data_IF_065830384457
#
_entry.id   IF_065830384457
#
_cell.length_a   1.000
_cell.length_b   1.000
_cell.length_c   1.000
_cell.angle_alpha   90.00
_cell.angle_beta   90.00
_cell.angle_gamma   90.00
#
_symmetry.space_group_name_H-M   'P 1'
#
loop_
_entity.id
_entity.type
_entity.pdbx_description
1 polymer ?
#
# COMPACT_ATOMS: atom_id res chain seq x y z
N UNK A 1 -14.61 26.10 -8.69
CA UNK A 1 -14.36 26.36 -10.17
C UNK A 1 -13.81 25.37 -10.26
N UNK A 2 -13.98 24.19 -11.81
CA UNK A 2 -12.60 23.54 -11.67
C UNK A 2 -12.40 24.58 -13.01
N UNK A 3 -10.79 24.11 -12.41
CA UNK A 3 -9.30 24.99 -13.71
C UNK A 3 -9.17 23.99 -14.65
N UNK A 4 -7.98 24.63 -15.42
CA UNK A 4 -8.23 24.22 -17.13
C UNK A 4 -6.36 24.03 -16.68
N UNK A 5 -5.88 23.12 -17.09
CA UNK A 5 -5.96 21.61 -17.66
C UNK A 5 -6.29 21.03 -16.05
N UNK A 6 -7.58 19.69 -16.25
CA UNK A 6 -7.79 19.28 -15.11
C UNK A 6 -6.92 18.64 -14.17
N UNK A 7 -5.52 18.69 -14.11
CA UNK A 7 -4.60 18.09 -13.95
C UNK A 7 -4.50 18.84 -12.36
N UNK A 8 -4.38 18.60 -10.93
CA UNK A 8 -4.47 19.13 -10.10
C UNK A 8 -2.60 18.72 -9.72
N UNK A 9 -1.65 19.64 -9.28
CA UNK A 9 -0.37 19.51 -8.93
C UNK A 9 -0.58 19.47 -7.35
N UNK A 10 -0.07 18.28 -6.93
CA UNK A 10 -0.31 18.12 -5.58
C UNK A 10 1.18 17.68 -5.03
N UNK A 11 1.22 18.74 -3.79
CA UNK A 11 2.45 18.13 -3.11
C UNK A 11 2.82 16.88 -3.09
N UNK A 12 4.32 16.47 -3.36
CA UNK A 12 4.55 14.82 -3.23
C UNK A 12 5.28 15.46 -1.92
N UNK A 13 5.92 13.80 -1.45
CA UNK A 13 6.78 13.71 0.09
C UNK A 13 8.04 14.89 0.30
N UNK A 14 9.02 15.48 -0.81
CA UNK A 14 10.04 15.73 -0.80
C UNK A 14 11.32 15.06 -0.05
N UNK A 15 11.23 13.45 -0.58
CA UNK A 15 12.03 12.58 -0.17
C UNK A 15 12.70 11.71 -1.24
N UNK A 16 13.81 10.81 -0.68
CA UNK A 16 14.28 9.79 -0.86
C UNK A 16 14.00 8.71 -0.10
N UNK A 17 14.66 7.51 -0.30
CA UNK A 17 14.28 6.57 0.56
C UNK A 17 14.89 6.59 1.79
N UNK A 18 14.17 6.30 2.85
CA UNK A 18 14.33 6.83 3.84
C UNK A 18 13.68 5.74 4.87
N UNK A 19 14.47 4.74 5.69
CA UNK A 19 13.99 3.95 6.45
C UNK A 19 13.45 4.06 7.67
N UNK A 20 13.79 5.63 8.44
CA UNK A 20 13.33 6.13 9.27
C UNK A 20 12.16 6.90 9.14
N UNK A 21 11.63 6.96 7.95
CA UNK A 21 10.51 7.86 7.38
C UNK A 21 9.44 7.24 7.99
N UNK A 22 8.42 8.14 9.14
CA UNK A 22 7.65 7.56 9.59
C UNK A 22 6.22 7.86 8.37
N UNK A 23 5.07 7.26 9.12
CA UNK A 23 4.16 7.19 8.16
C UNK A 23 2.77 8.24 7.73
N UNK A 24 3.70 9.03 8.12
CA UNK A 24 3.45 10.82 7.83
C UNK A 24 3.63 11.42 6.19
N UNK A 25 5.00 10.46 5.80
CA UNK A 25 5.84 11.49 5.01
C UNK A 25 5.60 10.09 3.91
N UNK A 26 4.59 9.98 3.53
CA UNK A 26 4.35 8.70 2.59
C UNK A 26 2.99 9.27 2.14
N UNK A 27 2.65 8.78 0.68
CA UNK A 27 1.66 8.77 0.07
C UNK A 27 0.36 7.94 0.56
N UNK A 28 0.68 6.61 0.54
CA UNK A 28 0.18 5.47 1.17
C UNK A 28 0.89 4.90 2.35
N UNK A 29 1.11 4.49 3.56
CA UNK A 29 1.71 3.60 4.09
C UNK A 29 0.74 2.17 4.62
N UNK A 30 1.49 1.59 4.92
CA UNK A 30 0.67 -0.18 4.98
C UNK A 30 1.63 -0.31 6.10
N UNK A 31 0.95 -0.93 7.70
CA UNK A 31 1.82 -1.48 8.82
C UNK A 31 1.05 -2.89 8.62
N UNK A 32 2.06 -3.86 9.10
CA UNK A 32 1.22 -4.85 9.37
C UNK A 32 2.21 -5.70 10.49
N UNK A 33 1.46 -5.54 11.98
CA UNK A 33 1.80 -6.21 12.74
C UNK A 33 1.41 -7.25 13.30
N UNK A 34 2.43 -7.84 13.38
CA UNK A 34 1.97 -9.60 13.91
C UNK A 34 1.70 -9.75 14.76
N UNK A 35 2.39 -9.05 16.36
CA UNK A 35 2.85 -9.22 17.92
C UNK A 35 1.26 -8.96 18.11
N UNK A 36 0.47 -7.98 17.48
CA UNK A 36 -0.70 -7.37 17.89
C UNK A 36 -1.56 -7.58 16.94
N UNK A 37 -1.63 -8.52 15.50
CA UNK A 37 -2.78 -8.73 15.24
C UNK A 37 -2.97 -7.73 14.00
N UNK A 38 -2.50 -7.18 13.69
CA UNK A 38 -2.88 -5.38 13.00
C UNK A 38 -2.45 -5.46 11.94
N UNK A 39 -3.44 -5.24 11.01
CA UNK A 39 -2.87 -4.36 9.57
C UNK A 39 -3.53 -3.03 9.60
N UNK A 40 -2.65 -1.81 9.46
CA UNK A 40 -2.90 -0.26 9.51
C UNK A 40 -2.49 0.26 8.03
N UNK A 41 -3.61 0.68 6.80
CA UNK A 41 -3.37 1.33 6.01
C UNK A 41 -3.71 2.64 6.21
N UNK A 42 -2.96 3.72 5.60
CA UNK A 42 -3.44 5.14 5.76
C UNK A 42 -2.69 5.78 4.33
N UNK A 43 -4.01 6.54 4.15
CA UNK A 43 -3.58 7.30 3.00
C UNK A 43 -3.24 9.04 3.46
N UNK A 44 -2.08 9.42 3.49
CA UNK A 44 -2.29 11.02 3.54
C UNK A 44 -2.96 12.24 2.77
N UNK A 45 -3.41 13.04 3.23
CA UNK A 45 -4.21 14.59 2.56
C UNK A 45 -3.30 14.66 1.02
N UNK A 46 -3.96 14.64 0.16
CA UNK A 46 -3.47 15.77 -1.04
C UNK A 46 -4.11 17.09 -0.84
N UNK A 47 -2.21 17.88 -1.01
CA UNK A 47 -2.50 19.68 -0.78
C UNK A 47 -2.23 19.47 -2.48
N UNK A 48 -3.44 20.60 -3.22
CA UNK A 48 -3.25 21.02 -4.14
C UNK A 48 -2.52 21.63 -4.24
N UNK A 49 -1.32 22.32 -4.69
CA UNK A 49 -0.76 23.04 -4.84
C UNK A 49 -0.75 24.83 -5.72
N UNK A 50 -2.09 24.26 -7.01
CA UNK A 50 -2.45 25.69 -7.36
C UNK A 50 -3.43 26.47 -6.67
N UNK A 51 -4.41 25.61 -5.77
CA UNK A 51 -5.43 26.15 -5.05
C UNK A 51 -5.34 26.37 -3.47
N UNK A 52 -4.23 25.94 -2.98
CA UNK A 52 -4.58 25.68 -1.77
C UNK A 52 -4.92 24.38 -0.62
N UNK A 53 -5.70 23.91 -1.20
CA UNK A 53 -6.91 23.35 -1.22
C UNK A 53 -6.26 21.63 -0.78
N UNK A 54 -6.62 21.23 0.79
CA UNK A 54 -6.38 20.04 1.16
C UNK A 54 -7.46 18.84 1.21
N UNK A 55 -7.61 17.68 1.01
CA UNK A 55 -8.39 16.69 0.73
C UNK A 55 -7.99 15.25 1.15
N UNK A 56 -8.45 14.71 2.27
CA UNK A 56 -7.66 13.42 2.95
C UNK A 56 -8.83 12.48 2.03
N UNK A 57 -8.17 11.54 1.60
CA UNK A 57 -8.79 10.17 0.87
C UNK A 57 -8.78 9.03 1.74
N UNK A 58 -9.66 7.88 1.65
CA UNK A 58 -9.79 6.54 2.00
C UNK A 58 -9.38 5.72 1.13
N UNK A 59 -7.77 5.43 1.72
CA UNK A 59 -7.43 4.05 1.04
C UNK A 59 -8.92 2.49 1.03
N UNK A 60 -9.29 2.38 0.10
CA UNK A 60 -10.37 0.66 -0.29
C UNK A 60 -8.70 -0.26 0.24
N UNK A 61 -8.90 -0.97 1.36
CA UNK A 61 -8.20 -1.93 1.91
C UNK A 61 -8.99 -3.92 1.55
N UNK A 62 -8.50 -4.62 1.49
CA UNK A 62 -9.09 -5.97 1.84
C UNK A 62 -7.72 -6.62 2.35
N UNK A 63 -7.98 -7.57 3.34
CA UNK A 63 -6.89 -8.60 4.26
C UNK A 63 -7.21 -9.56 4.33
N UNK A 64 -6.49 -10.54 4.17
CA UNK A 64 -6.75 -12.33 4.45
C UNK A 64 -5.68 -12.95 5.19
N UNK A 65 -5.45 -13.63 5.87
CA UNK A 65 -4.34 -14.35 6.67
C UNK A 65 -4.43 -15.89 6.32
N UNK A 66 -3.93 -16.81 5.84
CA UNK A 66 -3.01 -17.76 6.20
C UNK A 66 -2.14 -18.52 7.31
N UNK A 67 -2.81 -19.76 7.42
CA UNK A 67 -2.43 -20.58 9.00
C UNK A 67 -1.20 -20.34 9.31
N UNK A 68 -0.18 -20.85 8.15
CA UNK A 68 1.44 -20.46 8.21
C UNK A 68 1.55 -18.97 8.42
N UNK A 69 0.72 -18.26 8.87
CA UNK A 69 0.79 -16.40 9.19
C UNK A 69 1.02 -15.79 8.37
N UNK A 70 0.93 -16.13 7.05
CA UNK A 70 1.12 -15.42 5.70
C UNK A 70 -0.31 -14.26 5.27
N UNK A 71 0.14 -12.52 5.81
CA UNK A 71 -0.73 -11.54 5.39
C UNK A 71 -0.67 -11.25 4.29
N UNK A 72 -2.24 -11.52 3.45
CA UNK A 72 -2.64 -11.07 2.08
C UNK A 72 -2.78 -9.57 2.13
N UNK A 73 -2.80 -8.82 1.47
CA UNK A 73 -3.26 -7.44 1.58
C UNK A 73 -3.21 -7.23 0.15
N UNK A 74 -4.79 -6.36 -0.25
CA UNK A 74 -4.85 -5.50 -1.61
C UNK A 74 -4.96 -4.28 -1.25
N UNK A 75 -5.12 -2.94 -1.68
CA UNK A 75 -4.64 -1.86 -1.20
C UNK A 75 -5.38 -0.45 -2.46
N UNK A 76 -6.02 0.02 -2.51
CA UNK A 76 -6.02 1.05 -3.62
C UNK A 76 -6.54 2.37 -2.94
N UNK A 77 -5.36 3.80 -3.03
CA UNK A 77 -5.53 4.61 -2.89
C UNK A 77 -5.76 5.56 -4.14
N UNK A 78 -6.41 6.56 -4.07
CA UNK A 78 -6.53 7.79 -5.21
C UNK A 78 -6.38 9.09 -4.90
N UNK A 79 -6.37 9.71 -5.34
CA UNK A 79 -6.13 11.37 -5.12
C UNK A 79 -6.97 11.66 -5.14
N UNK A 80 -7.70 12.50 -4.05
CA UNK A 80 -9.42 13.02 -4.03
C UNK A 80 -9.38 14.45 -5.17
N UNK A 81 -8.49 15.29 -5.31
CA UNK A 81 -8.66 15.82 -6.35
C UNK A 81 -8.60 15.41 -8.09
N UNK A 82 -8.85 14.45 -8.43
CA UNK A 82 -8.94 13.17 -9.41
C UNK A 82 -9.84 13.81 -10.00
N UNK A 83 -9.72 14.02 -11.57
CA UNK A 83 -10.82 14.26 -12.48
C UNK A 83 -12.36 13.23 -12.42
N UNK A 84 -13.79 13.57 -12.09
CA UNK A 84 -14.43 12.62 -11.16
C UNK A 84 -14.34 12.40 -9.47
N UNK A 85 -13.52 12.29 -9.17
CA UNK A 85 -13.04 12.47 -7.88
C UNK A 85 -12.58 10.81 -7.07
N UNK A 86 -12.40 10.95 -6.18
CA UNK A 86 -11.69 9.96 -5.34
C UNK A 86 -12.46 8.43 -6.17
N UNK A 87 -13.45 8.26 -6.01
CA UNK A 87 -14.18 7.02 -6.27
C UNK A 87 -14.30 6.43 -7.88
N UNK A 88 -14.09 7.46 -8.41
CA UNK A 88 -14.13 7.18 -9.77
C UNK A 88 -12.53 7.07 -10.27
N UNK A 89 -11.66 7.49 -9.69
CA UNK A 89 -10.17 7.51 -9.72
C UNK A 89 -9.57 6.14 -9.29
N UNK A 90 -10.26 5.64 -8.14
CA UNK A 90 -9.98 4.15 -7.33
C UNK A 90 -10.09 2.96 -8.87
N UNK A 91 -11.46 3.40 -9.48
CA UNK A 91 -11.49 2.68 -10.90
C UNK A 91 -10.94 2.49 -11.91
N UNK A 92 -9.86 3.68 -12.06
CA UNK A 92 -9.17 4.21 -13.30
C UNK A 92 -7.27 4.38 -13.02
N UNK A 93 -7.27 5.37 -12.58
CA UNK A 93 -5.95 5.64 -12.66
C UNK A 93 -5.53 5.82 -10.74
N UNK A 94 -5.22 4.70 -10.07
CA UNK A 94 -5.05 4.63 -8.76
C UNK A 94 -3.73 4.25 -8.13
N UNK A 95 -3.00 4.63 -7.24
CA UNK A 95 -2.33 3.83 -6.30
C UNK A 95 -2.61 2.31 -5.99
N UNK A 96 -2.10 1.09 -6.25
CA UNK A 96 -2.55 -0.37 -5.69
C UNK A 96 -1.83 -0.86 -5.94
N UNK A 97 -2.20 -2.34 -5.36
CA UNK A 97 -0.75 -2.57 -4.64
C UNK A 97 -1.47 -3.98 -4.11
N UNK A 98 -1.34 -5.05 -4.44
CA UNK A 98 -1.74 -6.62 -4.21
C UNK A 98 -0.27 -7.25 -3.70
N UNK A 99 -0.24 -7.37 -2.05
CA UNK A 99 1.26 -7.59 -1.28
C UNK A 99 0.74 -8.80 -0.51
N UNK A 100 1.47 -10.44 -0.28
CA UNK A 100 2.14 -11.00 1.00
C UNK A 100 2.80 -10.93 1.16
N UNK A 101 3.58 -10.36 3.10
CA UNK A 101 4.15 -10.30 3.62
C UNK A 101 3.91 -11.84 4.39
N UNK A 102 4.61 -12.87 3.77
CA UNK A 102 5.18 -13.99 4.81
C UNK A 102 6.04 -13.76 5.64
N UNK A 103 5.39 -14.38 6.91
CA UNK A 103 6.82 -14.15 8.41
C UNK A 103 7.45 -15.16 7.86
N UNK A 104 9.10 -15.09 8.90
CA UNK A 104 10.12 -16.05 8.29
C UNK A 104 11.36 -16.08 9.77
N UNK A 105 11.90 -16.54 10.34
CA UNK A 105 12.68 -16.77 11.23
C UNK A 105 13.38 -15.87 11.46
N UNK A 106 14.21 -15.16 10.49
CA UNK A 106 15.16 -14.32 10.32
C UNK A 106 14.96 -12.96 9.64
N UNK A 107 14.02 -12.93 8.44
CA UNK A 107 13.20 -11.81 7.71
C UNK A 107 12.19 -12.22 7.21
N UNK A 108 11.03 -11.82 7.29
CA UNK A 108 9.88 -11.95 6.52
C UNK A 108 10.01 -11.86 5.18
N UNK A 109 9.50 -12.22 4.11
CA UNK A 109 9.23 -12.62 2.81
C UNK A 109 8.47 -11.85 2.31
N UNK A 110 8.63 -10.66 1.01
CA UNK A 110 7.76 -10.16 0.71
C UNK A 110 7.16 -10.67 -0.77
N UNK A 111 6.03 -10.63 -1.66
CA UNK A 111 5.88 -10.41 -2.84
C UNK A 111 4.60 -9.95 -3.14
N UNK A 112 4.79 -9.45 -4.41
CA UNK A 112 3.74 -8.97 -5.38
C UNK A 112 3.66 -8.00 -6.11
N UNK A 113 2.40 -7.17 -6.64
CA UNK A 113 2.30 -6.47 -7.53
C UNK A 113 1.95 -5.26 -7.25
N UNK A 114 2.77 -4.01 -7.32
CA UNK A 114 2.04 -2.89 -7.39
C UNK A 114 2.62 -2.32 -8.42
N UNK A 115 0.97 -0.51 -8.22
CA UNK A 115 1.49 0.36 -9.62
C UNK A 115 2.75 1.20 -9.59
N UNK A 116 3.47 0.89 -10.93
CA UNK A 116 4.81 1.48 -11.58
C UNK A 116 4.85 3.00 -11.04
N UNK A 117 4.16 3.51 -10.15
CA UNK A 117 4.03 4.55 -9.75
C UNK A 117 3.14 4.57 -8.23
N UNK A 118 3.46 5.39 -7.25
CA UNK A 118 4.63 6.36 -7.10
C UNK A 118 6.16 5.46 -6.28
N UNK A 119 7.15 5.87 -5.78
CA UNK A 119 8.12 5.26 -5.48
C UNK A 119 7.48 4.24 -4.24
N UNK A 120 7.93 3.12 -4.19
CA UNK A 120 7.72 2.06 -2.87
C UNK A 120 9.11 1.65 -2.23
N UNK A 121 8.75 1.61 -1.07
CA UNK A 121 9.84 1.17 0.05
C UNK A 121 8.94 0.19 1.47
N UNK A 122 9.96 -0.87 1.33
CA UNK A 122 9.84 -1.84 1.97
C UNK A 122 10.63 -2.01 3.03
N UNK A 123 10.01 -2.19 4.70
CA UNK A 123 10.92 -2.28 5.52
C UNK A 123 10.63 -3.66 6.52
N UNK A 124 11.42 -4.05 7.20
CA UNK A 124 10.82 -4.72 8.69
C UNK A 124 11.61 -4.58 9.67
N UNK A 125 10.73 -3.71 10.54
CA UNK A 125 10.96 -2.90 11.76
C UNK A 125 11.02 -4.37 12.84
N UNK A 126 12.43 -4.47 13.53
CA UNK A 126 12.13 -5.74 14.96
C UNK A 126 12.56 -4.48 16.31
N UNK A 127 11.63 -5.11 16.89
CA UNK A 127 12.00 -4.61 18.79
C UNK A 127 12.92 -5.29 18.74
N UNK A 128 13.78 -4.36 19.38
CA UNK A 128 14.72 -5.53 20.20
C UNK A 128 14.79 -6.46 21.08
N UNK A 129 15.31 -7.24 21.75
CA UNK A 129 15.47 -8.28 22.76
C UNK A 129 15.69 -7.09 24.13
N UNK A 130 14.80 -7.25 25.48
CA UNK A 130 15.44 -6.53 26.29
C UNK A 130 16.94 -5.78 26.34
N UNK A 131 17.18 -4.33 26.60
CA UNK A 131 18.50 -3.84 26.60
C UNK A 131 19.39 -4.02 24.79
N UNK A 132 18.60 -4.35 23.81
CA UNK A 132 19.24 -4.68 22.79
C UNK A 132 18.59 -2.75 21.78
N UNK A 133 18.87 -2.55 20.93
CA UNK A 133 18.79 -1.84 20.22
C UNK A 133 18.10 -1.91 18.64
N UNK A 134 16.66 -1.89 18.17
CA UNK A 134 15.69 -1.69 17.09
C UNK A 134 16.57 -2.02 16.28
N UNK A 135 16.00 -2.62 15.03
CA UNK A 135 16.87 -2.88 13.98
C UNK A 135 15.73 -2.76 12.58
N UNK A 136 16.02 -1.81 11.24
CA UNK A 136 15.51 -1.88 10.70
C UNK A 136 15.76 -2.54 9.44
N UNK A 137 15.31 -3.45 8.93
CA UNK A 137 15.94 -4.13 7.81
C UNK A 137 15.05 -3.71 6.16
N UNK A 138 15.68 -3.32 5.10
CA UNK A 138 15.10 -2.88 3.75
C UNK A 138 15.20 -4.29 2.94
N UNK A 139 13.43 -4.62 2.66
CA UNK A 139 12.85 -6.03 2.10
C UNK A 139 12.78 -5.41 0.85
N UNK A 140 11.92 -4.43 -0.09
CA UNK A 140 12.40 -3.86 -0.95
C UNK A 140 12.02 -2.64 -1.51
N UNK A 141 12.71 -1.95 -2.39
CA UNK A 141 12.32 -0.51 -2.77
C UNK A 141 12.29 -0.43 -4.62
N UNK A 142 11.26 0.70 -5.19
CA UNK A 142 11.21 0.60 -6.02
C UNK A 142 11.14 1.96 -6.27
N UNK A 143 11.92 2.86 -7.54
CA UNK A 143 11.85 4.12 -7.89
C UNK A 143 11.14 4.16 -9.47
N UNK A 144 9.89 5.32 -9.48
CA UNK A 144 9.28 4.85 -10.77
C UNK A 144 10.13 5.49 -11.52
N UNK A 145 9.90 5.10 -12.86
CA UNK A 145 10.69 5.52 -14.14
C UNK A 145 10.54 7.20 -14.67
N UNK A 146 9.45 7.93 -14.06
CA UNK A 146 8.83 9.29 -14.75
C UNK A 146 8.91 9.79 -13.33
N UNK A 147 9.28 10.70 -12.47
CA UNK A 147 9.20 11.62 -11.22
C UNK A 147 8.95 13.15 -11.50
N UNK A 148 8.87 13.75 -12.89
CA UNK A 148 8.34 14.34 -12.87
C UNK A 148 7.10 14.74 -12.96
N UNK A 149 6.11 15.80 -13.15
CA UNK A 149 4.54 16.11 -13.44
C UNK A 149 3.77 15.17 -14.16
N UNK A 150 4.15 14.06 -14.94
CA UNK A 150 3.70 13.46 -15.91
C UNK A 150 3.90 11.95 -15.60
N UNK A 151 4.54 11.92 -14.44
CA UNK A 151 4.98 10.34 -13.84
C UNK A 151 3.44 9.27 -13.50
N UNK A 152 2.21 10.58 -12.70
CA UNK A 152 1.18 9.43 -12.31
C UNK A 152 0.74 9.07 -13.86
N UNK A 153 1.17 9.82 -14.87
CA UNK A 153 -0.19 9.23 -15.92
C UNK A 153 0.42 8.47 -16.72
N UNK A 154 1.75 8.32 -16.39
CA UNK A 154 3.22 7.37 -17.52
C UNK A 154 3.08 6.11 -16.88
N UNK A 155 2.81 6.17 -15.11
CA UNK A 155 3.20 5.22 -14.63
C UNK A 155 2.11 4.55 -13.75
N UNK A 156 0.67 5.07 -13.06
CA UNK A 156 -0.56 4.40 -12.44
C UNK A 156 -0.97 3.47 -13.67
N UNK A 157 -1.15 3.37 -14.90
CA UNK A 157 -1.52 2.61 -15.30
C UNK A 157 -0.69 1.02 -15.81
N UNK A 158 0.07 1.08 -15.58
CA UNK A 158 1.11 0.11 -15.14
C UNK A 158 1.55 -0.54 -14.22
N UNK A 159 1.99 -1.33 -13.85
CA UNK A 159 2.80 -2.40 -12.59
C UNK A 159 3.78 -2.79 -12.51
N UNK A 160 4.37 -3.14 -11.83
CA UNK A 160 5.58 -3.77 -11.50
C UNK A 160 5.46 -5.24 -10.47
N UNK A 161 6.18 -6.04 -10.59
CA UNK A 161 6.45 -6.94 -9.31
C UNK A 161 7.65 -6.23 -8.44
N UNK A 162 6.97 -7.20 -7.29
CA UNK A 162 8.05 -6.64 -5.69
C UNK A 162 8.17 -7.89 -5.06
N UNK A 163 9.87 -8.16 -5.03
CA UNK A 163 9.67 -9.65 -4.35
C UNK A 163 9.34 -10.77 -4.63
N UNK A 164 9.37 -11.51 -4.17
CA UNK A 164 8.74 -12.88 -4.92
C UNK A 164 7.11 -13.29 -5.37
N UNK A 165 7.05 -13.36 -6.30
CA UNK A 165 5.71 -13.33 -7.37
C UNK A 165 5.20 -14.33 -6.34
N UNK A 166 5.84 -15.42 -6.37
CA UNK A 166 5.38 -16.69 -5.94
C UNK A 166 4.12 -16.76 -4.98
N UNK A 167 4.46 -15.83 -4.17
CA UNK A 167 4.05 -15.77 -2.87
C UNK A 167 2.61 -15.72 -2.95
N UNK A 168 2.01 -14.95 -4.14
CA UNK A 168 0.29 -14.60 -4.17
C UNK A 168 -0.34 -15.85 -4.78
N UNK A 169 0.58 -16.59 -5.96
CA UNK A 169 0.06 -17.91 -5.94
C UNK A 169 -0.22 -19.04 -4.95
N UNK A 170 0.24 -18.86 -3.81
CA UNK A 170 -0.18 -19.41 -2.65
C UNK A 170 -1.62 -19.32 -1.81
N UNK A 171 -1.99 -17.84 -2.45
CA UNK A 171 -3.69 -16.95 -1.85
C UNK A 171 -4.66 -17.65 -3.04
N UNK A 172 -4.10 -18.27 -3.98
CA UNK A 172 -4.85 -18.75 -5.33
C UNK A 172 -5.02 -20.17 -5.63
N UNK A 173 -6.15 -21.04 -5.03
CA UNK A 173 -5.98 -22.24 -5.52
C UNK A 173 -6.54 -22.53 -6.08
N UNK A 174 -6.17 -23.15 -7.50
CA UNK A 174 -6.89 -24.20 -8.72
C UNK A 174 -7.20 -25.20 -8.19
N UNK A 175 -8.75 -25.96 -8.22
CA UNK A 175 -9.39 -26.87 -8.40
C UNK A 175 -10.89 -26.41 -8.08
N UNK A 176 -11.65 -26.19 -9.41
CA UNK A 176 -13.06 -25.64 -9.39
C UNK A 176 -13.87 -24.66 -9.36
N UNK A 177 -12.73 -23.60 -9.49
CA UNK A 177 -13.81 -22.05 -9.42
C UNK A 177 -13.29 -21.14 -8.48
N UNK A 178 -12.35 -20.19 -8.82
CA UNK A 178 -11.35 -19.53 -7.73
C UNK A 178 -11.90 -18.92 -6.57
N UNK A 179 -11.54 -19.65 -5.57
CA UNK A 179 -11.85 -19.31 -4.26
C UNK A 179 -10.72 -18.56 -3.99
N UNK A 180 -10.67 -17.02 -4.16
CA UNK A 180 -10.56 -15.63 -3.46
C UNK A 180 -10.31 -15.63 -2.15
N UNK A 181 -9.46 -15.68 -0.91
CA UNK A 181 -9.94 -15.16 -0.09
C UNK A 181 -10.75 -14.04 0.02
N UNK A 182 -12.54 -14.27 0.63
CA UNK A 182 -12.94 -13.30 1.15
C UNK A 182 -12.18 -12.50 2.10
N UNK A 183 -11.72 -11.24 1.20
CA UNK A 183 -10.62 -10.64 2.48
C UNK A 183 -11.57 -9.95 2.77
N UNK A 184 -11.14 -9.39 3.74
CA UNK A 184 -11.98 -8.12 5.48
C UNK A 184 -11.78 -7.22 4.65
N UNK A 185 -12.69 -6.26 4.04
CA UNK A 185 -12.53 -4.99 3.97
C UNK A 185 -12.64 -4.39 5.41
N UNK A 186 -11.89 -2.69 4.95
CA UNK A 186 -11.76 -2.17 5.95
C UNK A 186 -12.83 -1.65 6.75
N UNK A 187 -12.84 -1.32 8.43
CA UNK A 187 -13.44 -1.67 8.91
C UNK A 187 -13.19 -0.12 10.03
N UNK A 188 -14.54 0.40 10.78
CA UNK A 188 -13.86 1.68 11.31
C UNK A 188 -12.96 1.22 12.81
N UNK A 189 -11.69 2.44 13.20
CA UNK A 189 -11.17 2.06 13.67
C UNK A 189 -11.57 2.08 15.19
N UNK A 190 -12.91 2.35 15.44
CA UNK A 190 -13.52 2.33 17.16
C UNK A 190 -13.30 0.58 17.20
N UNK A 191 -13.46 0.10 16.02
CA UNK A 191 -14.59 -1.47 16.04
C UNK A 191 -14.03 -2.03 14.65
N UNK A 192 -12.36 -2.59 14.88
CA UNK A 192 -12.05 -2.56 13.48
C UNK A 192 -12.10 -4.37 13.16
N UNK A 193 -12.62 -4.59 11.92
CA UNK A 193 -13.08 -5.56 11.87
C UNK A 193 -12.24 -7.58 11.65
N UNK A 194 -11.85 -8.64 11.95
CA UNK A 194 -11.89 -9.74 12.08
C UNK A 194 -11.43 -10.22 10.58
N UNK A 195 -9.88 -10.08 10.55
CA UNK A 195 -9.21 -10.67 9.80
C UNK A 195 -10.20 -12.56 9.30
N UNK A 196 -10.33 -12.68 7.78
CA UNK A 196 -10.62 -14.48 7.54
C UNK A 196 -9.50 -15.16 7.68
N UNK A 197 -9.77 -16.19 8.31
CA UNK A 197 -8.32 -17.00 8.00
C UNK A 197 -8.74 -18.07 6.86
N UNK A 198 -8.00 -18.18 5.86
CA UNK A 198 -8.02 -19.00 5.16
C UNK A 198 -7.08 -20.39 4.98
N UNK A 199 -7.35 -21.45 4.30
CA UNK A 199 -6.52 -22.39 4.44
C UNK A 199 -5.06 -22.77 3.68
#
# INVERSE_FOLDING_TARGET
MSHWPPFDDNAGDNRGFDPAAGPERARVSVDVDYENGLVVVRQNPSVNLTTGQVRAGTPTVKVAQRRDGSVYLRYAAADPFSPGGETLAKNTLCVEGELVVQPGAATPRIGGVVTAFPALEVYNDRAAAPGGVPTTATLGQMWPANTGQWGPMLGLPFTRSVGDPRLLADFVTVATGATYPLPTPLGPPAHPPAVVMVK
#
